data_IF_367843065326
#
_entry.id   IF_367843065326
#
_cell.length_a   1.000
_cell.length_b   1.000
_cell.length_c   1.000
_cell.angle_alpha   90.00
_cell.angle_beta   90.00
_cell.angle_gamma   90.00
#
_symmetry.space_group_name_H-M   'P 1'
#
loop_
_entity.id
_entity.type
_entity.pdbx_description
1 polymer ?
#
# COMPACT_ATOMS: atom_id res chain seq x y z
N UNK A 1 37.27 38.28 -13.80
CA UNK A 1 37.16 38.58 -12.76
C UNK A 1 36.15 39.67 -12.68
N UNK A 2 35.17 39.28 -11.80
CA UNK A 2 34.26 38.62 -11.10
C UNK A 2 32.88 38.52 -10.83
N UNK A 3 32.44 38.05 -11.06
CA UNK A 3 30.61 37.62 -10.74
C UNK A 3 29.81 38.70 -9.98
N UNK A 4 28.84 38.91 -10.50
CA UNK A 4 28.01 39.42 -8.82
C UNK A 4 26.59 38.76 -9.38
N UNK A 5 26.79 37.27 -9.14
CA UNK A 5 25.39 37.00 -9.04
C UNK A 5 24.27 38.05 -7.79
N UNK A 6 23.39 37.52 -8.63
CA UNK A 6 22.12 38.31 -7.49
C UNK A 6 21.76 37.13 -6.66
N UNK A 7 22.32 37.32 -5.39
CA UNK A 7 21.77 35.83 -4.28
C UNK A 7 20.73 36.27 -4.54
N UNK A 8 19.58 35.70 -4.56
CA UNK A 8 18.24 35.50 -4.03
C UNK A 8 18.67 34.74 -2.77
N UNK A 9 18.05 35.69 -1.74
CA UNK A 9 18.22 34.88 -0.25
C UNK A 9 17.73 33.65 -0.09
N UNK A 10 17.88 32.55 0.09
CA UNK A 10 17.37 30.87 0.88
C UNK A 10 16.14 31.07 1.50
N UNK A 11 15.75 32.27 1.88
CA UNK A 11 14.82 31.94 2.86
C UNK A 11 13.35 32.32 2.84
N UNK A 12 12.67 32.21 1.46
CA UNK A 12 11.55 32.27 1.09
C UNK A 12 10.61 30.95 0.72
N UNK A 13 11.56 29.99 0.89
CA UNK A 13 10.87 28.06 0.34
C UNK A 13 10.33 27.68 1.64
N UNK A 14 10.29 28.26 2.85
CA UNK A 14 10.01 28.14 4.47
C UNK A 14 8.14 27.80 4.33
N UNK A 15 7.36 28.92 3.42
CA UNK A 15 6.09 29.36 3.24
C UNK A 15 4.90 28.72 2.48
N UNK A 16 5.22 27.47 2.00
CA UNK A 16 4.11 26.54 1.16
C UNK A 16 4.44 25.08 2.25
N UNK A 17 3.90 24.82 3.15
CA UNK A 17 3.18 23.82 4.00
C UNK A 17 1.99 24.38 3.62
N UNK A 18 1.35 24.10 2.58
CA UNK A 18 -0.64 23.70 2.05
C UNK A 18 -1.24 22.91 3.15
N UNK A 19 -1.26 22.81 4.48
CA UNK A 19 -1.94 21.97 5.01
C UNK A 19 -3.61 22.42 4.57
N UNK A 20 -3.81 20.42 4.43
CA UNK A 20 -5.27 20.55 4.04
C UNK A 20 -6.16 19.54 4.47
N UNK A 21 -6.62 19.46 5.30
CA UNK A 21 -7.35 18.50 6.20
C UNK A 21 -8.46 17.42 5.37
N UNK A 22 -7.94 16.00 5.34
CA UNK A 22 -9.50 15.43 4.69
C UNK A 22 -9.71 13.99 5.35
N UNK A 23 -11.31 14.25 5.35
CA UNK A 23 -11.63 13.35 6.21
C UNK A 23 -11.67 11.92 5.45
N UNK A 24 -10.60 11.03 6.33
CA UNK A 24 -10.58 9.96 5.42
C UNK A 24 -11.48 9.06 6.61
N UNK A 25 -12.42 8.04 5.77
CA UNK A 25 -13.98 7.06 6.30
C UNK A 25 -13.20 6.75 7.44
N UNK A 26 -13.83 6.84 8.42
CA UNK A 26 -13.09 5.67 9.74
C UNK A 26 -13.30 4.77 9.45
N UNK A 27 -14.27 4.03 8.71
CA UNK A 27 -14.73 2.69 8.91
C UNK A 27 -13.72 1.98 8.10
N UNK A 28 -13.07 2.66 7.35
CA UNK A 28 -11.91 1.94 6.24
C UNK A 28 -10.91 1.56 7.09
N UNK A 29 -10.18 2.50 8.08
CA UNK A 29 -8.98 2.44 9.08
C UNK A 29 -9.59 1.64 10.10
N UNK A 30 -10.24 1.20 10.34
CA UNK A 30 -10.96 0.67 11.41
C UNK A 30 -10.92 -0.84 11.01
N UNK A 31 -11.65 -1.45 9.32
CA UNK A 31 -11.26 -2.57 8.77
C UNK A 31 -10.02 -2.95 8.83
N UNK A 32 -8.84 -1.72 8.08
CA UNK A 32 -7.46 -1.91 8.14
C UNK A 32 -6.70 -2.29 9.66
N UNK A 33 -7.10 -1.99 10.31
CA UNK A 33 -6.68 -2.31 11.77
C UNK A 33 -7.11 -3.60 12.10
N UNK A 34 -8.14 -4.31 12.18
CA UNK A 34 -9.17 -5.47 12.21
C UNK A 34 -8.25 -6.34 11.67
N UNK A 35 -7.99 -6.24 10.47
CA UNK A 35 -7.50 -7.46 9.27
C UNK A 35 -6.25 -8.06 9.82
N UNK A 36 -5.02 -6.30 10.49
CA UNK A 36 -3.93 -6.15 10.88
C UNK A 36 -3.79 -7.11 11.83
N UNK A 37 -4.94 -7.07 13.06
CA UNK A 37 -4.72 -7.86 14.55
C UNK A 37 -5.18 -9.14 14.05
N UNK A 38 -5.56 -9.68 13.15
CA UNK A 38 -6.39 -10.76 12.89
C UNK A 38 -4.89 -11.57 12.06
N UNK A 39 -4.22 -11.30 11.62
CA UNK A 39 -2.86 -11.79 10.74
C UNK A 39 -2.31 -12.14 11.77
N UNK A 40 -1.63 -10.89 12.73
CA UNK A 40 -0.82 -11.35 13.49
C UNK A 40 -0.85 -12.31 14.99
N UNK A 41 -2.92 -12.43 15.10
CA UNK A 41 -2.57 -13.48 16.25
C UNK A 41 -2.72 -15.13 15.23
N UNK A 42 -2.69 -15.33 13.87
CA UNK A 42 -2.62 -16.32 12.85
C UNK A 42 -1.30 -16.69 12.97
N UNK A 43 -0.42 -15.48 12.90
CA UNK A 43 1.13 -16.13 13.13
C UNK A 43 1.42 -16.41 14.58
N UNK A 44 1.36 -15.79 15.47
CA UNK A 44 1.61 -16.33 16.89
C UNK A 44 0.87 -17.65 17.19
N UNK A 45 -0.02 -17.88 16.49
CA UNK A 45 -0.84 -19.23 16.63
C UNK A 45 0.01 -20.38 16.07
N UNK A 46 0.56 -20.15 14.45
CA UNK A 46 1.25 -20.90 13.68
C UNK A 46 2.48 -21.33 14.71
N UNK A 47 3.32 -20.47 15.19
CA UNK A 47 4.41 -20.44 15.93
C UNK A 47 4.32 -21.23 16.82
N UNK A 48 3.43 -21.06 17.80
CA UNK A 48 2.77 -21.91 18.93
C UNK A 48 2.50 -23.58 18.66
N UNK A 49 2.38 -23.65 17.75
CA UNK A 49 2.28 -25.31 16.85
C UNK A 49 3.16 -25.86 16.20
N UNK A 50 4.51 -24.78 15.87
CA UNK A 50 5.64 -25.52 15.52
C UNK A 50 6.22 -25.81 16.60
N UNK A 51 6.64 -24.97 17.62
CA UNK A 51 7.24 -25.54 19.19
C UNK A 51 7.18 -26.34 19.97
N UNK A 52 5.45 -26.81 19.86
CA UNK A 52 4.75 -28.35 20.05
C UNK A 52 5.45 -29.19 19.12
N UNK A 53 5.26 -28.80 17.76
CA UNK A 53 5.69 -30.14 17.15
C UNK A 53 6.85 -30.71 17.44
N UNK A 54 7.72 -29.93 17.28
CA UNK A 54 9.41 -29.39 17.62
C UNK A 54 9.55 -31.10 19.09
N UNK A 55 8.31 -29.95 19.73
CA UNK A 55 9.27 -31.29 21.20
C UNK A 55 8.19 -32.57 21.44
N UNK A 56 7.55 -32.68 20.83
CA UNK A 56 6.79 -34.00 20.53
C UNK A 56 7.97 -35.22 19.79
N UNK A 57 8.17 -34.64 18.60
CA UNK A 57 9.25 -35.00 17.98
C UNK A 57 10.63 -35.63 18.81
N UNK A 58 11.14 -34.82 19.72
CA UNK A 58 11.90 -35.28 20.70
C UNK A 58 12.15 -36.76 21.82
N UNK A 59 10.60 -36.83 22.03
CA UNK A 59 10.42 -37.27 23.31
C UNK A 59 9.53 -38.67 23.07
N UNK A 60 9.91 -39.16 21.89
CA UNK A 60 9.72 -41.12 21.31
C UNK A 60 10.15 -41.69 21.10
N UNK A 61 11.26 -42.50 21.78
CA UNK A 61 12.20 -42.99 21.25
C UNK A 61 11.98 -44.14 22.48
N UNK A 62 11.68 -45.41 22.83
CA UNK A 62 11.60 -46.49 23.71
C UNK A 62 10.57 -47.67 23.60
N UNK A 63 10.87 -48.63 23.17
CA UNK A 63 10.65 -50.22 23.58
C UNK A 63 9.54 -50.99 22.96
N UNK A 64 9.57 -52.17 23.38
CA UNK A 64 8.94 -53.43 21.76
C UNK A 64 7.48 -53.92 22.52
N UNK A 65 7.14 -54.71 22.29
CA UNK A 65 7.21 -55.74 21.13
C UNK A 65 6.40 -57.01 21.32
N UNK A 66 5.39 -57.35 19.62
CA UNK A 66 4.84 -58.77 19.53
C UNK A 66 3.57 -58.35 19.34
N UNK A 67 2.44 -57.72 19.57
CA UNK A 67 1.23 -57.40 18.80
C UNK A 67 1.89 -55.76 17.83
N UNK A 68 3.17 -55.52 17.62
CA UNK A 68 3.90 -54.41 17.51
C UNK A 68 3.73 -53.91 15.81
N UNK A 69 3.71 -55.06 15.14
CA UNK A 69 3.56 -55.15 13.71
C UNK A 69 2.17 -54.48 12.99
N UNK A 70 1.23 -55.21 13.46
CA UNK A 70 -0.41 -54.62 13.12
C UNK A 70 -0.68 -53.15 13.90
N UNK A 71 0.26 -52.93 15.19
CA UNK A 71 -0.45 -51.95 15.35
C UNK A 71 0.56 -50.89 14.64
N UNK A 72 1.96 -51.33 14.91
CA UNK A 72 2.70 -50.33 13.90
C UNK A 72 2.46 -49.92 12.35
N UNK A 73 2.11 -50.86 11.93
CA UNK A 73 1.23 -50.50 10.78
C UNK A 73 0.30 -49.88 10.12
N UNK A 74 -0.91 -49.78 11.22
CA UNK A 74 -1.91 -49.47 11.55
C UNK A 74 -1.42 -47.89 12.03
N UNK A 75 -0.47 -47.89 13.11
CA UNK A 75 -0.35 -46.65 13.36
C UNK A 75 0.59 -45.90 12.36
N UNK A 76 1.44 -46.33 11.56
CA UNK A 76 2.07 -45.88 10.58
C UNK A 76 1.27 -45.43 9.44
N UNK A 77 -0.01 -45.99 9.69
CA UNK A 77 -0.83 -45.62 8.10
C UNK A 77 -1.71 -44.73 8.81
N UNK A 78 -2.00 -44.55 9.72
CA UNK A 78 -2.87 -43.27 10.82
C UNK A 78 -2.17 -42.23 10.84
N UNK A 79 -1.01 -41.95 10.63
CA UNK A 79 0.14 -40.87 10.90
C UNK A 79 0.12 -40.61 9.59
N UNK A 80 0.75 -41.51 8.58
CA UNK A 80 0.76 -40.98 7.39
C UNK A 80 -0.59 -40.11 6.52
N UNK A 81 -2.28 -40.82 6.46
CA UNK A 81 -3.34 -40.56 6.46
C UNK A 81 -3.50 -38.83 7.60
N UNK A 82 -3.11 -38.90 8.54
CA UNK A 82 -3.06 -37.62 9.39
C UNK A 82 -1.90 -36.20 8.80
N UNK A 83 -1.01 -36.93 8.17
CA UNK A 83 -0.08 -36.07 7.91
C UNK A 83 -0.39 -35.79 6.23
N UNK A 84 -0.95 -36.62 5.64
CA UNK A 84 -1.76 -36.06 4.02
C UNK A 84 -3.24 -35.34 4.29
N UNK A 85 -4.12 -35.72 5.49
CA UNK A 85 -4.63 -34.62 5.63
C UNK A 85 -4.15 -33.09 6.16
N UNK A 86 -3.52 -33.07 7.05
CA UNK A 86 -2.68 -31.99 7.95
C UNK A 86 -1.94 -30.99 6.42
N UNK A 87 -1.33 -31.70 5.59
CA UNK A 87 -1.14 -31.30 4.28
C UNK A 87 -2.16 -30.68 3.60
N UNK A 88 -2.70 -31.00 3.02
CA UNK A 88 -3.84 -31.10 1.91
C UNK A 88 -4.46 -29.89 2.58
N UNK A 89 -5.20 -29.48 4.08
CA UNK A 89 -5.59 -28.66 4.31
C UNK A 89 -4.98 -27.25 4.51
N UNK A 90 -3.52 -27.60 4.38
CA UNK A 90 -2.41 -26.27 4.71
C UNK A 90 -2.68 -25.64 2.93
N UNK A 91 -2.45 -26.81 2.02
CA UNK A 91 -2.11 -26.73 0.96
C UNK A 91 -3.58 -26.16 0.44
N UNK A 92 -4.83 -26.44 0.90
CA UNK A 92 -5.96 -25.06 0.52
C UNK A 92 -6.25 -24.12 1.16
N UNK A 93 -5.77 -23.85 2.51
CA UNK A 93 -5.17 -22.68 2.70
C UNK A 93 -4.34 -21.98 2.12
N UNK A 94 -3.81 -22.27 1.51
CA UNK A 94 -2.46 -21.04 0.93
C UNK A 94 -3.00 -20.96 -0.28
N UNK A 95 -3.93 -21.81 -1.13
CA UNK A 95 -4.52 -21.68 -2.54
C UNK A 95 -5.52 -20.60 -2.51
N UNK A 96 -6.23 -20.94 -0.74
CA UNK A 96 -7.22 -19.92 -1.13
C UNK A 96 -6.76 -18.69 -0.56
N UNK A 97 -5.75 -18.09 0.30
CA UNK A 97 -4.80 -16.66 0.25
C UNK A 97 -4.24 -16.47 -0.95
N UNK A 98 -3.55 -17.03 -2.32
CA UNK A 98 -3.33 -17.31 -3.23
C UNK A 98 -4.53 -16.05 -4.41
N UNK A 99 -5.92 -16.83 -4.39
CA UNK A 99 -6.96 -16.82 -4.93
C UNK A 99 -7.37 -15.45 -4.30
N UNK A 100 -7.16 -15.10 -3.23
CA UNK A 100 -7.87 -13.33 -2.56
C UNK A 100 -6.87 -12.84 -2.76
N UNK A 101 -5.45 -13.47 -2.71
CA UNK A 101 -3.87 -11.98 -3.02
C UNK A 101 -4.27 -11.57 -4.62
N UNK A 102 -4.56 -12.36 -5.77
CA UNK A 102 -4.32 -11.98 -7.27
C UNK A 102 -6.17 -11.19 -7.30
N UNK A 103 -7.17 -11.75 -6.59
CA UNK A 103 -8.14 -10.78 -7.02
C UNK A 103 -8.13 -9.38 -6.45
N UNK A 104 -7.47 -9.16 -5.24
CA UNK A 104 -6.97 -7.84 -5.06
C UNK A 104 -5.85 -7.05 -5.58
N UNK A 105 -5.57 -7.88 -5.96
CA UNK A 105 -4.07 -7.19 -7.29
C UNK A 105 -4.61 -6.77 -8.38
N UNK A 106 -5.94 -7.30 -8.72
CA UNK A 106 -6.81 -7.46 -9.77
C UNK A 106 -7.18 -6.12 -10.05
N UNK A 107 -8.05 -5.99 -8.50
CA UNK A 107 -8.87 -4.55 -8.08
C UNK A 107 -8.40 -3.09 -8.25
N UNK A 108 -6.91 -3.44 -7.53
CA UNK A 108 -5.56 -2.60 -7.44
C UNK A 108 -5.60 -1.96 -8.69
N UNK A 109 -5.08 -3.22 -10.00
CA UNK A 109 -4.70 -2.45 -11.25
C UNK A 109 -5.82 -2.05 -12.14
N UNK A 110 -7.47 -2.36 -11.91
CA UNK A 110 -8.61 -1.83 -12.24
C UNK A 110 -8.43 -0.54 -11.95
N UNK A 111 -8.37 -0.45 -10.21
CA UNK A 111 -8.30 1.12 -10.16
C UNK A 111 -6.97 2.35 -10.56
N UNK A 112 -6.07 1.38 -10.69
CA UNK A 112 -5.20 2.24 -10.99
C UNK A 112 -5.47 2.90 -13.17
N UNK A 113 -5.57 1.95 -13.83
CA UNK A 113 -6.37 2.10 -15.04
C UNK A 113 -7.60 3.42 -14.71
N UNK A 114 -8.68 3.41 -13.95
CA UNK A 114 -9.63 4.40 -14.14
C UNK A 114 -9.14 5.44 -13.15
N UNK A 115 -7.97 5.90 -12.52
CA UNK A 115 -7.56 6.77 -12.17
C UNK A 115 -6.81 7.25 -13.25
N UNK A 116 -5.98 6.66 -13.80
CA UNK A 116 -5.06 6.86 -14.86
C UNK A 116 -5.52 7.50 -16.31
N UNK A 117 -6.85 6.63 -16.95
CA UNK A 117 -7.69 6.66 -18.12
C UNK A 117 -8.73 7.86 -17.98
N UNK A 118 -9.65 7.75 -17.34
CA UNK A 118 -10.63 8.80 -16.53
C UNK A 118 -10.04 9.64 -15.81
N UNK A 119 -9.70 10.06 -15.01
CA UNK A 119 -9.27 11.27 -14.37
C UNK A 119 -7.96 11.89 -14.49
N UNK A 120 -7.15 11.53 -15.44
CA UNK A 120 -5.96 11.59 -15.96
C UNK A 120 -4.38 11.81 -15.13
N UNK A 121 -4.70 10.91 -13.62
CA UNK A 121 -3.57 11.28 -13.23
C UNK A 121 -3.56 9.40 -12.71
N UNK A 122 -1.99 9.00 -12.88
CA UNK A 122 -1.63 8.32 -11.98
C UNK A 122 -0.80 8.37 -10.99
N UNK A 123 -1.41 7.81 -10.36
CA UNK A 123 -1.31 7.69 -8.67
C UNK A 123 -0.41 6.69 -7.73
N UNK A 124 0.49 7.20 -6.88
CA UNK A 124 1.53 6.37 -6.99
C UNK A 124 2.08 6.24 -5.49
N UNK A 125 1.81 5.46 -4.55
CA UNK A 125 1.86 5.62 -2.82
C UNK A 125 3.34 4.95 -2.02
N UNK A 126 4.08 5.89 -1.57
CA UNK A 126 5.26 5.96 -0.77
C UNK A 126 5.20 6.35 0.53
N UNK A 127 5.11 5.44 1.26
CA UNK A 127 5.22 6.09 3.01
C UNK A 127 3.98 6.52 3.25
N UNK A 128 3.55 7.82 3.98
CA UNK A 128 2.88 9.00 3.66
C UNK A 128 2.93 9.70 2.71
N UNK A 129 3.36 9.37 1.67
CA UNK A 129 3.34 10.42 0.70
C UNK A 129 2.22 10.04 -0.58
N UNK A 130 1.29 10.51 -1.26
CA UNK A 130 0.63 10.63 -2.78
C UNK A 130 1.22 11.15 -3.27
N UNK A 131 1.70 10.28 -4.78
CA UNK A 131 2.43 11.02 -6.07
C UNK A 131 1.34 10.76 -7.12
N UNK A 132 1.11 12.26 -7.70
CA UNK A 132 0.08 12.14 -8.88
C UNK A 132 0.92 12.42 -9.74
N UNK A 133 1.50 11.59 -11.09
CA UNK A 133 1.92 12.21 -12.17
C UNK A 133 0.59 12.42 -13.08
N UNK A 134 0.36 13.58 -13.99
CA UNK A 134 -0.35 13.75 -14.75
C UNK A 134 -0.25 12.95 -15.90
N UNK A 135 -1.09 12.16 -16.87
CA UNK A 135 -1.16 11.77 -18.12
C UNK A 135 -0.31 13.12 -18.91
N UNK A 136 -0.71 13.84 -18.98
CA UNK A 136 -0.60 14.94 -19.34
C UNK A 136 0.55 15.67 -19.40
N UNK A 137 1.72 15.19 -18.59
CA UNK A 137 2.97 15.23 -17.70
C UNK A 137 4.17 16.05 -19.09
N UNK A 138 4.67 16.87 -18.98
CA UNK A 138 5.84 16.55 -19.90
C UNK A 138 7.56 15.92 -19.90
N UNK A 139 7.60 16.06 -18.65
CA UNK A 139 8.48 15.32 -17.54
C UNK A 139 8.08 14.40 -16.60
N UNK A 140 8.85 13.38 -16.36
CA UNK A 140 8.81 11.99 -15.47
C UNK A 140 8.22 13.27 -13.91
N UNK A 141 9.24 13.65 -13.54
CA UNK A 141 9.63 14.91 -12.61
C UNK A 141 8.78 15.73 -12.64
N UNK A 142 7.46 15.87 -13.48
CA UNK A 142 6.38 16.77 -13.42
C UNK A 142 5.15 16.51 -12.23
N UNK A 143 5.15 16.00 -10.94
CA UNK A 143 4.60 15.34 -10.37
C UNK A 143 4.31 16.07 -9.43
N UNK A 144 3.05 16.01 -8.55
CA UNK A 144 2.49 16.30 -7.35
C UNK A 144 2.90 15.35 -6.14
N UNK A 145 3.43 16.16 -4.94
CA UNK A 145 3.53 14.71 -3.91
C UNK A 145 2.84 15.22 -2.67
N UNK A 146 1.61 14.70 -1.98
CA UNK A 146 0.69 15.06 -1.26
C UNK A 146 1.39 14.14 0.29
N UNK A 147 1.64 14.87 1.29
CA UNK A 147 1.72 14.16 2.19
C UNK A 147 0.43 14.02 3.48
N UNK A 148 0.50 12.67 3.98
CA UNK A 148 -0.62 12.16 4.44
C UNK A 148 0.06 11.99 5.98
N UNK A 149 -0.46 13.13 7.10
CA UNK A 149 -0.26 12.52 8.65
C UNK A 149 -0.85 11.88 9.34
N UNK A 150 -0.02 11.78 10.49
CA UNK A 150 -1.04 10.47 11.22
C UNK A 150 -2.85 11.38 12.07
N UNK A 151 -2.71 12.74 11.48
CA UNK A 151 -3.89 13.14 11.89
C UNK A 151 -4.84 13.02 10.54
N UNK A 152 -4.38 12.33 9.15
CA UNK A 152 -5.36 12.40 8.20
C UNK A 152 -5.26 13.82 7.86
N UNK A 153 -4.48 14.87 7.82
CA UNK A 153 -4.34 15.98 7.33
C UNK A 153 -3.21 16.29 6.26
N UNK A 154 -3.53 16.57 5.18
CA UNK A 154 -3.16 16.23 4.02
C UNK A 154 -2.40 17.24 3.19
N UNK A 155 -0.31 17.75 2.97
CA UNK A 155 -0.57 18.71 2.70
C UNK A 155 0.44 18.56 1.34
N UNK A 156 0.21 19.70 0.33
CA UNK A 156 1.02 19.80 -0.81
C UNK A 156 2.66 20.01 -0.58
N UNK A 157 3.88 19.09 -1.17
CA UNK A 157 4.84 19.50 -0.92
C UNK A 157 5.41 19.82 -2.17
N UNK A 158 6.51 21.46 -1.95
CA UNK A 158 6.49 22.09 -2.59
C UNK A 158 7.66 21.48 -3.38
N UNK A 159 8.11 21.77 -5.06
CA UNK A 159 9.08 21.52 -5.84
C UNK A 159 8.91 22.30 -7.31
N UNK A 160 9.98 22.01 -8.31
CA UNK A 160 9.94 22.89 -8.97
C UNK A 160 8.22 22.83 -10.29
N UNK A 161 7.70 21.86 -9.90
CA UNK A 161 6.60 21.48 -11.19
C UNK A 161 5.23 22.83 -10.52
N UNK A 162 5.69 22.11 -9.21
CA UNK A 162 4.23 23.35 -8.04
C UNK A 162 4.37 24.12 -8.44
N UNK A 163 5.89 25.06 -8.02
CA UNK A 163 5.65 26.47 -8.49
C UNK A 163 5.00 27.25 -9.64
N UNK A 164 4.95 26.33 -10.88
CA UNK A 164 3.96 26.78 -12.02
C UNK A 164 3.01 26.75 -11.69
N UNK A 165 2.08 26.25 -10.82
CA UNK A 165 0.99 26.28 -10.64
C UNK A 165 0.47 27.21 -9.03
N UNK A 166 1.08 28.20 -8.72
CA UNK A 166 0.62 29.39 -8.04
C UNK A 166 -0.93 30.07 -8.08
N UNK A 167 -1.02 30.17 -9.04
CA UNK A 167 -2.90 30.63 -9.23
C UNK A 167 -3.37 29.78 -9.06
N UNK A 168 -3.43 28.65 -9.86
CA UNK A 168 -4.56 27.41 -8.94
C UNK A 168 -4.41 26.75 -8.01
N UNK A 169 -3.21 26.78 -7.12
CA UNK A 169 -3.17 26.86 -5.69
C UNK A 169 -3.37 27.41 -5.27
N UNK A 170 -3.89 28.59 -5.21
CA UNK A 170 -4.01 30.23 -4.43
C UNK A 170 -5.75 29.55 -4.47
N UNK A 171 -6.57 29.87 -5.66
CA UNK A 171 -7.39 29.76 -6.14
C UNK A 171 -8.07 28.37 -5.55
N UNK A 172 -7.80 27.31 -5.47
CA UNK A 172 -8.66 26.18 -5.56
C UNK A 172 -8.18 25.18 -4.40
N UNK A 173 -6.83 25.45 -3.67
CA UNK A 173 -6.11 24.51 -2.72
C UNK A 173 -6.20 25.60 -1.26
N UNK A 174 -5.85 27.03 -1.40
CA UNK A 174 -5.94 27.53 -0.56
C UNK A 174 -7.68 28.56 -0.11
N UNK A 175 -8.01 29.19 -0.91
CA UNK A 175 -9.40 29.74 -0.93
C UNK A 175 -10.33 28.21 -1.39
N UNK A 176 -10.38 27.99 -2.36
CA UNK A 176 -11.64 26.66 -2.44
C UNK A 176 -11.47 26.09 -1.57
N UNK A 177 -10.29 25.35 -0.71
CA UNK A 177 -10.40 24.07 -0.43
C UNK A 177 -11.02 23.14 -1.13
N UNK A 178 -10.44 22.88 -1.81
CA UNK A 178 -10.75 21.47 -2.68
C UNK A 178 -9.84 21.29 -3.85
N UNK A 179 -9.14 20.09 -3.46
CA UNK A 179 -8.15 19.39 -4.72
C UNK A 179 -8.93 18.69 -5.99
N UNK A 180 -9.80 18.02 -5.84
CA UNK A 180 -10.81 18.06 -6.98
C UNK A 180 -10.14 18.90 -7.85
N UNK A 181 -11.04 20.46 -7.34
CA UNK A 181 -11.03 21.69 -8.23
C UNK A 181 -9.95 21.96 -8.93
N UNK A 182 -8.60 22.12 -7.54
CA UNK A 182 -7.21 21.76 -8.55
C UNK A 182 -6.63 21.10 -9.80
N UNK A 183 -6.88 19.84 -9.09
CA UNK A 183 -6.73 19.00 -10.44
C UNK A 183 -7.42 18.97 -11.41
N UNK A 184 -8.51 19.10 -11.56
CA UNK A 184 -9.55 19.10 -12.55
C UNK A 184 -8.73 20.43 -13.65
N UNK A 185 -8.48 21.72 -12.91
CA UNK A 185 -7.97 22.20 -13.85
C UNK A 185 -6.66 22.60 -14.40
N UNK A 186 -5.89 21.80 -13.49
CA UNK A 186 -4.13 21.66 -13.84
C UNK A 186 -4.29 20.65 -14.99
N UNK A 187 -5.24 19.29 -15.26
CA UNK A 187 -5.29 19.13 -16.20
C UNK A 187 -5.99 19.52 -17.52
N UNK A 188 -6.79 20.47 -17.42
CA UNK A 188 -7.30 21.02 -18.61
C UNK A 188 -6.60 22.03 -19.43
N UNK A 189 -5.54 22.72 -18.41
CA UNK A 189 -4.39 23.37 -18.63
C UNK A 189 -3.28 22.57 -19.05
N UNK A 190 -3.05 21.52 -18.64
CA UNK A 190 -1.80 20.53 -19.62
C UNK A 190 -2.34 19.85 -20.80
N UNK A 191 -3.16 19.37 -20.43
CA UNK A 191 -4.38 18.96 -21.53
C UNK A 191 -4.20 19.35 -22.89
N UNK A 192 -4.54 21.12 -22.90
CA UNK A 192 -4.59 22.23 -23.60
C UNK A 192 -3.49 22.54 -24.14
N UNK A 193 -1.94 22.46 -23.23
CA UNK A 193 -0.61 23.06 -23.32
C UNK A 193 -0.38 21.50 -24.06
N UNK A 194 -0.26 20.01 -24.49
CA UNK A 194 0.12 19.07 -24.82
C UNK A 194 -0.51 18.80 -26.26
N UNK A 195 -1.84 19.17 -26.39
CA UNK A 195 -2.61 19.35 -27.41
C UNK A 195 -2.48 20.54 -28.68
N UNK A 196 -2.40 21.92 -28.15
CA UNK A 196 -2.28 22.46 -29.12
C UNK A 196 -1.90 23.78 -28.80
N UNK A 197 -0.46 23.42 -27.63
CA UNK A 197 0.69 24.12 -27.45
C UNK A 197 1.87 23.43 -28.07
#
# INVERSE_FOLDING_TARGET
>A
MVHNAFEIPLNSLNDFIVSYEFHIPTNLIQKLKEIHFSLQEAIKKNELCLENKENIIKNNDDNGGFLKEEFENNFNKISKEKENLENNLLQNSINNKNDSMIELRTLLAKMYLVTKSMLGYEITFNENNVILHSSYAFDDEDIFVFEIDDNNSCTLKSNEFVANWKREIDLYLLNGKSVPAFLSAVTLELYNQKTYG
#
